data_IF_436251902463
#
_entry.id   IF_436251902463
#
_cell.length_a   1.000
_cell.length_b   1.000
_cell.length_c   1.000
_cell.angle_alpha   90.00
_cell.angle_beta   90.00
_cell.angle_gamma   90.00
#
_symmetry.space_group_name_H-M   'P 1'
#
loop_
_entity.id
_entity.type
_entity.pdbx_description
1 polymer ?
#
# COMPACT_ATOMS: atom_id res chain seq x y z
N UNK A 1 -5.61 27.71 -26.66
CA UNK A 1 -6.96 27.98 -27.06
C UNK A 1 -8.12 26.88 -27.09
N UNK A 2 -7.79 26.03 -27.19
CA UNK A 2 -8.75 24.91 -27.21
C UNK A 2 -9.52 24.36 -26.22
N UNK A 3 -8.47 24.76 -25.06
CA UNK A 3 -8.43 24.19 -23.75
C UNK A 3 -9.60 25.49 -22.85
N UNK A 4 -9.05 26.49 -22.87
CA UNK A 4 -10.05 27.75 -22.54
C UNK A 4 -11.29 27.55 -23.09
N UNK A 5 -11.69 27.48 -24.34
CA UNK A 5 -13.02 27.50 -24.61
C UNK A 5 -13.98 26.44 -24.05
N UNK A 6 -13.05 25.18 -23.95
CA UNK A 6 -13.58 23.99 -23.35
C UNK A 6 -14.23 24.20 -22.19
N UNK A 7 -13.38 24.78 -20.79
CA UNK A 7 -13.44 25.78 -19.54
C UNK A 7 -15.11 26.25 -19.69
N UNK A 8 -14.88 27.86 -20.57
CA UNK A 8 -15.68 28.22 -20.51
C UNK A 8 -17.46 27.85 -20.69
N UNK A 9 -17.57 27.02 -22.04
CA UNK A 9 -18.56 26.11 -22.62
C UNK A 9 -19.23 25.49 -20.68
N UNK A 10 -18.26 25.14 -20.39
CA UNK A 10 -18.31 23.95 -19.24
C UNK A 10 -18.83 25.21 -18.15
N UNK A 11 -17.97 25.91 -17.72
CA UNK A 11 -19.10 27.16 -17.04
C UNK A 11 -20.29 28.01 -17.48
N UNK A 12 -20.46 27.93 -18.63
CA UNK A 12 -21.74 28.16 -19.52
C UNK A 12 -22.83 27.32 -18.92
N UNK A 13 -22.89 26.06 -19.27
CA UNK A 13 -23.23 25.05 -18.94
C UNK A 13 -24.16 24.70 -17.53
N UNK A 14 -23.03 24.87 -16.50
CA UNK A 14 -22.97 25.11 -15.24
C UNK A 14 -23.92 26.46 -14.71
N UNK A 15 -24.00 27.44 -15.33
CA UNK A 15 -25.05 28.39 -14.65
C UNK A 15 -26.23 28.44 -15.35
N UNK A 16 -25.98 27.97 -16.69
CA UNK A 16 -27.48 27.66 -17.24
C UNK A 16 -28.20 26.44 -16.67
N UNK A 17 -28.05 25.63 -16.06
CA UNK A 17 -28.07 24.36 -15.22
C UNK A 17 -28.90 24.81 -13.71
N UNK A 18 -28.17 26.10 -13.28
CA UNK A 18 -28.60 26.43 -12.03
C UNK A 18 -29.81 27.29 -12.12
N UNK A 19 -30.00 27.82 -13.44
CA UNK A 19 -31.04 29.20 -13.38
C UNK A 19 -32.29 28.40 -14.00
N UNK A 20 -32.44 27.05 -13.53
CA UNK A 20 -33.41 26.15 -14.51
C UNK A 20 -33.92 25.50 -13.07
N UNK A 21 -33.34 26.01 -12.35
CA UNK A 21 -33.64 25.12 -11.09
C UNK A 21 -33.28 23.37 -10.95
N UNK A 22 -32.32 22.75 -11.81
CA UNK A 22 -32.57 21.81 -11.62
C UNK A 22 -30.95 21.26 -10.31
N UNK A 23 -31.47 20.85 -9.28
CA UNK A 23 -30.02 21.17 -8.16
C UNK A 23 -29.33 19.60 -9.05
N UNK A 24 -28.58 19.99 -9.17
CA UNK A 24 -27.10 18.90 -9.39
C UNK A 24 -27.11 17.61 -8.42
N UNK A 25 -27.39 16.28 -8.62
CA UNK A 25 -27.53 15.89 -7.29
C UNK A 25 -26.17 14.77 -7.28
N UNK A 26 -25.16 15.67 -8.25
CA UNK A 26 -23.81 14.92 -8.26
C UNK A 26 -22.82 15.32 -7.67
N UNK A 27 -22.22 15.51 -6.99
CA UNK A 27 -20.78 16.05 -7.59
C UNK A 27 -20.08 15.67 -8.24
N UNK A 28 -19.86 15.83 -9.65
CA UNK A 28 -18.89 15.95 -10.66
C UNK A 28 -17.42 16.38 -10.01
N UNK A 29 -16.94 14.38 -9.73
CA UNK A 29 -15.53 14.83 -9.16
C UNK A 29 -14.88 15.21 -11.04
N UNK A 30 -14.02 16.41 -11.47
CA UNK A 30 -13.61 16.73 -11.74
C UNK A 30 -11.91 16.26 -11.99
N UNK A 31 -11.88 15.21 -12.20
CA UNK A 31 -10.69 14.50 -12.90
C UNK A 31 -9.77 15.80 -13.54
N UNK A 32 -8.92 15.77 -12.10
CA UNK A 32 -6.97 16.79 -13.02
C UNK A 32 -5.94 15.67 -12.86
N UNK A 33 -5.14 15.92 -13.74
CA UNK A 33 -3.33 15.73 -13.37
C UNK A 33 -2.69 16.58 -13.30
N UNK A 34 -1.74 16.70 -12.32
CA UNK A 34 -0.75 17.41 -11.81
C UNK A 34 0.35 17.20 -10.91
N UNK A 35 1.02 18.44 -10.32
CA UNK A 35 1.69 18.32 -9.29
C UNK A 35 0.70 19.08 -7.88
N UNK A 36 0.78 18.26 -6.57
CA UNK A 36 0.17 19.18 -5.65
C UNK A 36 1.05 19.24 -4.85
N UNK A 37 1.27 20.47 -4.50
CA UNK A 37 3.00 21.04 -3.58
C UNK A 37 1.96 21.27 -2.29
N UNK A 38 2.46 20.71 -1.00
CA UNK A 38 1.86 21.15 0.18
C UNK A 38 2.63 21.74 1.08
N UNK A 39 3.97 22.65 0.53
CA UNK A 39 5.04 23.35 1.32
C UNK A 39 5.92 22.60 2.27
N UNK A 40 5.34 22.27 2.49
CA UNK A 40 6.29 21.09 3.86
C UNK A 40 7.59 19.74 3.46
N UNK A 41 7.76 20.10 2.37
CA UNK A 41 8.45 19.17 1.66
C UNK A 41 7.97 17.57 0.54
N UNK A 42 6.34 17.42 1.24
CA UNK A 42 5.50 16.84 0.82
C UNK A 42 5.21 17.31 -0.52
N UNK A 43 4.79 16.25 -1.85
CA UNK A 43 4.20 16.54 -2.88
C UNK A 43 3.77 15.31 -3.20
N UNK A 44 2.50 15.80 -4.56
CA UNK A 44 1.90 14.68 -4.93
C UNK A 44 1.58 14.96 -6.56
N UNK A 45 2.00 13.71 -7.00
CA UNK A 45 2.42 13.59 -8.51
C UNK A 45 1.65 12.46 -9.07
N UNK A 46 0.18 13.19 -9.63
CA UNK A 46 -0.74 12.46 -10.04
C UNK A 46 -2.02 12.97 -10.42
N UNK A 47 -3.37 12.10 -10.17
CA UNK A 47 -4.15 12.14 -10.59
C UNK A 47 -5.48 12.45 -9.36
N UNK A 48 -6.29 14.05 -9.33
CA UNK A 48 -6.70 14.49 -8.15
C UNK A 48 -7.89 15.04 -8.76
N UNK A 49 -8.85 14.92 -7.54
CA UNK A 49 -9.91 15.75 -7.82
C UNK A 49 -9.91 17.43 -7.53
N UNK A 50 -10.32 18.07 -8.86
CA UNK A 50 -9.68 19.34 -9.14
C UNK A 50 -10.35 20.62 -8.11
N UNK A 51 -11.80 19.85 -7.85
CA UNK A 51 -12.86 20.76 -6.76
C UNK A 51 -12.00 21.22 -5.52
N UNK A 52 -11.76 19.82 -4.93
CA UNK A 52 -11.07 19.79 -3.29
C UNK A 52 -9.70 18.99 -3.58
N UNK A 53 -9.22 18.75 -4.43
CA UNK A 53 -7.81 18.80 -4.08
C UNK A 53 -7.25 17.03 -3.35
N UNK A 54 -8.11 16.24 -3.20
CA UNK A 54 -8.37 14.90 -3.25
C UNK A 54 -7.62 13.70 -4.04
N UNK A 55 -6.45 13.35 -3.52
CA UNK A 55 -6.10 12.30 -4.80
C UNK A 55 -6.89 11.49 -4.79
N UNK A 56 -7.06 11.07 -6.33
CA UNK A 56 -8.24 10.49 -6.39
C UNK A 56 -7.45 9.64 -8.12
N UNK A 57 -7.14 8.43 -8.04
CA UNK A 57 -6.75 7.92 -9.23
C UNK A 57 -5.08 7.21 -8.61
N UNK A 58 -4.16 7.18 -10.38
CA UNK A 58 -2.70 6.43 -9.81
C UNK A 58 -2.23 8.02 -9.73
N UNK A 59 -0.91 7.58 -8.99
CA UNK A 59 -0.12 8.68 -8.75
C UNK A 59 0.95 8.46 -8.09
N UNK A 60 1.98 9.41 -7.46
CA UNK A 60 3.26 9.01 -6.65
C UNK A 60 3.21 10.15 -5.55
N UNK A 61 3.30 9.97 -4.21
CA UNK A 61 3.53 10.53 -3.29
C UNK A 61 5.28 10.80 -2.76
N UNK A 62 5.28 11.68 -2.24
CA UNK A 62 7.01 11.82 -1.97
C UNK A 62 6.70 12.76 -0.92
N UNK A 63 7.46 12.14 0.27
CA UNK A 63 7.45 12.33 1.66
C UNK A 63 8.90 13.07 1.75
N UNK A 64 8.78 14.20 2.68
CA UNK A 64 9.87 14.83 2.97
C UNK A 64 11.03 14.24 3.71
N UNK A 65 10.68 13.55 3.95
CA UNK A 65 11.54 11.80 4.97
C UNK A 65 12.22 11.24 3.67
N UNK A 66 11.62 11.88 2.53
CA UNK A 66 12.43 10.98 1.29
C UNK A 66 11.41 9.20 0.99
N UNK A 67 10.40 9.26 2.08
CA UNK A 67 9.82 8.03 1.26
C UNK A 67 8.85 8.20 -0.18
N UNK A 68 8.69 7.52 -0.77
CA UNK A 68 8.09 7.48 -2.03
C UNK A 68 7.15 6.18 -2.09
N UNK A 69 5.70 7.00 -2.10
CA UNK A 69 4.86 5.94 -2.05
C UNK A 69 4.21 5.98 -3.25
N UNK A 70 4.02 5.00 -4.39
CA UNK A 70 3.07 5.32 -6.12
C UNK A 70 2.51 3.80 -6.24
N UNK A 71 0.87 4.50 -6.02
CA UNK A 71 -0.18 3.60 -6.24
C UNK A 71 -1.61 4.27 -6.77
N UNK A 72 -2.52 3.63 -5.85
CA UNK A 72 -4.32 4.09 -6.49
C UNK A 72 -4.56 4.80 -5.25
N UNK A 73 -5.37 6.20 -5.37
CA UNK A 73 -5.62 6.85 -4.51
C UNK A 73 -7.13 6.78 -4.74
N UNK A 74 -8.01 7.05 -3.49
CA UNK A 74 -9.40 7.46 -3.88
C UNK A 74 -9.71 8.24 -2.14
N UNK A 75 -10.00 9.52 -2.58
CA UNK A 75 -10.51 10.35 -1.12
C UNK A 75 -9.19 10.33 -0.85
N UNK A 76 -8.46 11.02 -0.85
CA UNK A 76 -6.86 11.19 -0.47
C UNK A 76 -6.30 9.63 0.56
N UNK A 77 -7.16 8.63 0.35
CA UNK A 77 -6.37 7.49 0.75
C UNK A 77 -5.79 6.34 -0.21
N UNK A 78 -4.77 5.68 0.33
CA UNK A 78 -4.10 4.84 -0.81
C UNK A 78 -5.02 3.56 -0.85
N UNK A 79 -5.43 3.05 -1.89
CA UNK A 79 -5.97 1.60 -1.67
C UNK A 79 -5.84 0.95 -3.43
N UNK A 80 -5.76 -0.50 -2.43
CA UNK A 80 -5.33 -1.42 -4.08
C UNK A 80 -3.58 -1.52 -4.14
N UNK A 81 -3.44 -1.94 -4.91
CA UNK A 81 -1.81 -2.08 -4.98
C UNK A 81 -1.02 -1.15 -5.30
N UNK A 82 -0.26 -1.29 -4.36
CA UNK A 82 1.04 0.16 -3.98
C UNK A 82 2.16 -0.72 -4.01
N UNK A 83 3.10 0.26 -4.60
CA UNK A 83 4.67 0.50 -4.05
C UNK A 83 4.84 1.44 -3.18
N UNK A 84 5.92 1.30 -1.96
CA UNK A 84 6.13 2.12 -0.88
C UNK A 84 7.91 2.00 -1.06
N UNK A 85 8.41 2.96 -0.74
CA UNK A 85 9.93 2.63 -0.84
C UNK A 85 9.98 3.60 0.28
N UNK A 86 10.71 3.21 1.52
CA UNK A 86 10.90 4.01 2.79
C UNK A 86 11.96 4.79 2.17
N UNK A 87 12.28 5.49 3.43
CA UNK A 87 13.51 6.64 3.62
C UNK A 87 14.80 5.73 3.96
N UNK A 88 13.97 4.73 4.79
CA UNK A 88 15.16 3.71 5.29
C UNK A 88 16.01 2.66 4.13
N UNK A 89 15.08 2.88 3.23
CA UNK A 89 15.73 1.91 2.13
C UNK A 89 14.34 0.60 1.98
N UNK A 90 14.06 0.59 2.95
CA UNK A 90 13.09 -0.33 3.47
C UNK A 90 11.97 -0.90 2.25
N UNK A 91 11.42 -1.52 1.50
CA UNK A 91 10.59 -2.01 0.31
C UNK A 91 9.41 -2.33 0.68
N UNK A 92 8.02 -1.81 0.11
CA UNK A 92 6.57 -2.27 0.19
C UNK A 92 5.97 -2.95 -1.41
N UNK A 93 5.92 -3.65 -1.06
CA UNK A 93 5.14 -4.05 -2.72
C UNK A 93 3.52 -4.83 -2.34
N UNK A 94 2.69 -4.24 -2.43
CA UNK A 94 1.33 -5.39 -1.79
C UNK A 94 -0.04 -4.20 -2.07
N UNK A 95 -0.86 -4.95 -1.36
CA UNK A 95 -2.79 -4.03 -1.01
C UNK A 95 -2.45 -3.22 0.01
N UNK A 96 -3.11 -2.28 0.03
CA UNK A 96 -3.43 -1.15 0.94
C UNK A 96 -4.73 -1.12 0.99
N UNK A 97 -5.22 -0.79 2.04
CA UNK A 97 -6.92 -0.53 2.59
C UNK A 97 -6.44 0.86 3.31
N UNK A 98 -7.28 1.93 3.12
CA UNK A 98 -7.41 3.02 4.22
C UNK A 98 -5.77 3.43 4.72
N UNK A 99 -4.77 3.62 3.62
CA UNK A 99 -3.46 3.86 3.91
C UNK A 99 -2.66 2.83 4.78
N UNK A 100 -3.45 1.55 5.14
CA UNK A 100 -2.82 0.29 5.52
C UNK A 100 -2.95 -0.62 5.05
N UNK A 101 -1.45 -1.39 5.06
CA UNK A 101 -1.03 -3.02 4.31
C UNK A 101 -2.34 -3.62 4.90
N UNK A 102 -3.15 -4.35 3.71
CA UNK A 102 -4.17 -5.23 4.19
C UNK A 102 -4.35 -5.97 3.30
N UNK A 103 -3.99 -7.16 3.08
CA UNK A 103 -4.51 -8.33 2.37
C UNK A 103 -2.85 -8.54 1.57
N UNK A 104 -2.52 -9.42 0.58
CA UNK A 104 -1.05 -9.61 0.23
C UNK A 104 0.21 -9.41 -0.56
N UNK A 105 1.03 -8.77 0.50
CA UNK A 105 2.04 -8.18 0.28
C UNK A 105 3.29 -9.02 0.80
N UNK A 106 4.40 -7.94 -0.24
CA UNK A 106 5.78 -8.45 0.11
C UNK A 106 6.36 -7.13 0.96
N UNK A 107 7.08 -7.23 1.97
CA UNK A 107 8.15 -6.41 2.51
C UNK A 107 9.30 -6.94 3.01
N UNK A 108 10.05 -5.64 2.04
CA UNK A 108 11.76 -6.83 2.19
C UNK A 108 12.68 -4.94 2.66
N UNK A 109 13.31 -5.83 3.54
CA UNK A 109 14.17 -4.60 4.49
C UNK A 109 15.34 -4.55 3.61
N UNK A 110 16.23 -3.33 3.70
CA UNK A 110 17.35 -2.82 3.51
C UNK A 110 18.33 -3.95 3.74
N UNK A 111 18.42 -4.76 4.87
CA UNK A 111 19.27 -5.64 5.13
C UNK A 111 19.13 -6.92 3.96
N UNK A 112 18.41 -7.29 3.07
CA UNK A 112 17.84 -8.07 2.19
C UNK A 112 16.92 -8.99 2.83
N UNK A 113 16.40 -8.61 4.00
CA UNK A 113 15.24 -10.03 4.74
C UNK A 113 14.03 -9.70 3.80
N UNK A 114 13.32 -10.90 3.91
CA UNK A 114 11.89 -10.53 3.12
C UNK A 114 10.54 -11.47 3.95
N UNK A 115 10.05 -10.72 3.77
CA UNK A 115 8.29 -11.26 4.33
C UNK A 115 6.96 -10.85 3.14
N UNK A 116 7.02 -12.46 2.74
CA UNK A 116 5.84 -12.10 1.96
C UNK A 116 4.79 -13.28 2.15
N UNK A 117 3.11 -12.38 2.53
CA UNK A 117 2.14 -13.22 3.06
C UNK A 117 0.96 -12.09 3.03
N UNK A 118 0.10 -12.44 3.98
CA UNK A 118 -0.86 -11.73 4.77
C UNK A 118 -0.65 -10.53 5.17
N UNK A 119 -1.04 -9.53 5.20
CA UNK A 119 -1.35 -8.18 6.36
C UNK A 119 -2.51 -8.09 6.56
N UNK A 120 -2.56 -7.69 8.03
CA UNK A 120 -3.82 -6.59 8.11
C UNK A 120 -3.86 -6.01 9.19
N UNK A 121 -4.10 -4.38 9.09
CA UNK A 121 -3.48 -3.45 9.24
C UNK A 121 -2.74 -2.73 9.90
N UNK A 122 -1.57 -3.13 9.00
CA UNK A 122 0.15 -2.90 8.78
C UNK A 122 0.89 -3.97 9.65
N UNK A 123 -0.07 -5.42 9.99
CA UNK A 123 0.92 -6.01 10.97
C UNK A 123 0.58 -7.72 9.71
N UNK A 124 1.51 -8.11 10.01
CA UNK A 124 1.84 -9.97 9.13
C UNK A 124 0.73 -10.64 10.16
N UNK A 125 -0.36 -11.33 9.08
CA UNK A 125 -1.69 -11.30 9.80
C UNK A 125 -1.95 -12.83 8.66
N UNK A 126 -1.91 -14.17 8.93
CA UNK A 126 -2.35 -15.33 7.78
C UNK A 126 -1.10 -16.07 7.91
N UNK A 127 -1.45 -16.90 5.99
CA UNK A 127 -0.27 -16.96 5.86
C UNK A 127 1.03 -16.59 4.92
N UNK A 128 2.48 -16.50 5.79
CA UNK A 128 3.43 -15.93 5.23
C UNK A 128 4.45 -16.80 5.38
N UNK A 129 5.64 -16.00 4.58
CA UNK A 129 7.17 -16.65 4.49
C UNK A 129 7.88 -15.46 5.13
N UNK A 130 9.02 -15.36 5.86
CA UNK A 130 9.72 -14.64 5.92
C UNK A 130 10.96 -15.31 5.96
N UNK A 131 11.98 -15.00 5.01
CA UNK A 131 13.08 -15.33 4.44
C UNK A 131 14.31 -14.23 4.60
N UNK A 132 15.40 -14.50 5.37
CA UNK A 132 16.37 -14.46 5.31
C UNK A 132 17.60 -13.95 4.47
N UNK A 133 18.26 -13.10 4.43
CA UNK A 133 19.40 -12.67 3.58
C UNK A 133 19.82 -13.62 3.02
N UNK A 134 20.17 -14.78 3.61
CA UNK A 134 21.35 -15.86 3.86
C UNK A 134 20.27 -16.94 3.15
N UNK A 135 18.99 -16.53 2.54
CA UNK A 135 17.93 -17.46 1.94
C UNK A 135 17.36 -18.87 2.98
N UNK A 136 18.06 -18.71 4.28
CA UNK A 136 17.05 -19.69 4.90
C UNK A 136 15.34 -18.89 4.94
N UNK A 137 14.66 -19.82 5.35
CA UNK A 137 13.30 -19.01 5.92
C UNK A 137 12.59 -19.91 6.83
N UNK A 138 11.17 -18.94 7.00
CA UNK A 138 10.40 -19.50 8.56
C UNK A 138 9.20 -19.35 7.36
N UNK A 139 8.39 -20.64 7.46
CA UNK A 139 6.43 -20.16 6.91
C UNK A 139 5.81 -20.73 7.53
N UNK A 140 4.75 -20.03 7.99
CA UNK A 140 3.65 -20.58 8.75
C UNK A 140 2.78 -19.35 8.42
N UNK A 141 1.78 -19.75 9.63
CA UNK A 141 0.74 -18.72 10.27
C UNK A 141 1.02 -17.42 11.13
N UNK A 142 0.86 -16.35 10.68
CA UNK A 142 0.96 -15.33 11.51
C UNK A 142 -0.04 -14.53 12.20
N UNK A 143 0.05 -14.31 13.60
CA UNK A 143 -1.36 -12.91 13.93
C UNK A 143 -0.54 -12.28 14.92
N UNK A 144 -1.21 -11.33 14.58
CA UNK A 144 -0.97 -9.61 14.87
C UNK A 144 0.58 -9.38 15.09
N UNK A 145 1.77 -9.70 13.50
CA UNK A 145 2.85 -9.87 13.33
C UNK A 145 3.97 -10.84 14.14
N UNK A 146 3.38 -11.48 14.63
CA UNK A 146 4.03 -12.83 15.61
C UNK A 146 3.78 -14.49 14.77
N UNK A 147 4.51 -15.13 15.16
CA UNK A 147 4.47 -16.18 13.74
C UNK A 147 3.56 -17.05 14.84
N UNK A 148 2.42 -17.92 14.76
CA UNK A 148 1.89 -18.45 15.64
C UNK A 148 1.30 -19.90 15.15
N UNK A 149 1.44 -21.16 16.07
CA UNK A 149 0.85 -22.03 15.33
C UNK A 149 1.75 -23.30 14.48
N UNK A 150 1.46 -24.50 13.77
CA UNK A 150 3.08 -24.99 13.05
C UNK A 150 3.35 -24.63 11.96
N UNK A 151 4.35 -24.33 11.80
CA UNK A 151 5.66 -23.80 10.84
C UNK A 151 6.43 -24.86 10.15
N UNK A 152 7.21 -24.60 9.02
CA UNK A 152 8.94 -24.97 8.82
C UNK A 152 9.43 -24.05 8.70
N UNK A 153 10.68 -24.17 9.17
CA UNK A 153 11.83 -23.41 9.54
C UNK A 153 13.18 -24.35 8.59
N UNK A 154 13.32 -23.74 7.62
CA UNK A 154 14.36 -24.00 6.70
C UNK A 154 16.10 -23.51 7.11
N UNK A 155 16.44 -23.82 7.77
CA UNK A 155 17.98 -23.69 7.61
C UNK A 155 19.34 -24.66 7.16
N UNK A 156 20.05 -23.72 6.27
CA UNK A 156 20.82 -24.63 5.80
C UNK A 156 20.35 -25.62 4.49
N UNK A 157 20.78 -26.80 4.73
CA UNK A 157 20.08 -27.87 4.05
C UNK A 157 19.09 -28.91 5.10
N UNK A 158 18.52 -28.43 5.97
CA UNK A 158 17.86 -29.19 7.22
C UNK A 158 16.31 -28.11 6.94
N UNK A 159 15.48 -29.01 6.65
CA UNK A 159 13.92 -28.56 7.11
C UNK A 159 13.54 -28.98 8.52
N UNK A 160 12.83 -28.17 9.61
CA UNK A 160 12.51 -28.84 10.27
C UNK A 160 10.95 -28.32 10.37
N UNK A 161 9.69 -29.30 10.68
CA UNK A 161 8.43 -28.94 11.52
C UNK A 161 8.57 -28.82 13.41
N UNK A 162 8.13 -27.33 13.49
CA UNK A 162 7.99 -27.19 14.54
C UNK A 162 6.87 -26.36 15.11
N UNK A 163 6.50 -26.07 16.50
CA UNK A 163 5.19 -25.41 16.76
C UNK A 163 5.73 -24.25 17.44
N UNK A 164 5.15 -22.88 17.00
CA UNK A 164 5.73 -21.46 17.52
C UNK A 164 4.37 -21.10 18.39
N UNK A 165 4.43 -20.66 19.52
CA UNK A 165 3.25 -19.69 20.25
C UNK A 165 3.69 -18.04 20.39
N UNK A 166 3.22 -17.47 19.79
CA UNK A 166 3.14 -15.73 20.48
C UNK A 166 4.67 -15.69 20.23
N UNK A 167 5.53 -16.24 18.95
CA UNK A 167 6.96 -16.06 18.28
C UNK A 167 7.87 -16.64 19.22
N UNK A 168 7.28 -17.48 19.85
CA UNK A 168 8.31 -18.34 20.70
C UNK A 168 8.22 -19.81 20.10
N UNK A 169 9.66 -20.72 20.34
CA UNK A 169 9.42 -21.82 19.85
C UNK A 169 8.98 -22.96 21.25
N UNK A 170 7.91 -23.73 20.88
CA UNK A 170 7.01 -24.69 21.76
C UNK A 170 7.83 -26.25 21.84
N UNK A 171 7.93 -26.83 20.36
CA UNK A 171 8.06 -28.10 20.39
C UNK A 171 9.01 -28.10 18.97
N UNK A 172 9.72 -28.84 18.53
CA UNK A 172 10.48 -29.50 16.91
C UNK A 172 9.73 -30.77 17.10
N UNK A 173 8.95 -30.94 15.83
CA UNK A 173 8.17 -32.35 15.18
C UNK A 173 9.59 -33.12 14.72
N UNK A 174 9.86 -32.40 13.55
CA UNK A 174 10.83 -33.74 12.88
C UNK A 174 12.13 -32.75 12.14
N UNK A 175 12.50 -33.33 11.91
CA UNK A 175 14.10 -32.92 10.92
C UNK A 175 14.28 -33.59 9.76
N UNK A 176 14.53 -32.70 8.67
CA UNK A 176 14.57 -34.01 7.08
C UNK A 176 15.76 -33.26 6.42
N UNK A 177 16.66 -33.56 5.87
CA UNK A 177 17.28 -32.79 4.94
C UNK A 177 16.47 -32.30 3.67
N UNK A 178 17.07 -31.17 2.95
CA UNK A 178 15.82 -30.35 2.24
C UNK A 178 16.84 -30.82 0.84
#
# INVERSE_FOLDING_TARGET
>A
MKKYIARIIEALILSLLIMVGIQQPYNIVQAASGTLDYGDGDRYVGKYDSVNGDKNGKGKYYCADGTVISGVWSNDFLKGKATVVYANKDKYVGYYQRDRRNGSGTYTWKNGDKYKGAWKNDLMNGKGTYTWKNKNYIKGTWKNGKLNGKATLKIRKYKYSIKVTNGKLKKVYSRKKA
#
